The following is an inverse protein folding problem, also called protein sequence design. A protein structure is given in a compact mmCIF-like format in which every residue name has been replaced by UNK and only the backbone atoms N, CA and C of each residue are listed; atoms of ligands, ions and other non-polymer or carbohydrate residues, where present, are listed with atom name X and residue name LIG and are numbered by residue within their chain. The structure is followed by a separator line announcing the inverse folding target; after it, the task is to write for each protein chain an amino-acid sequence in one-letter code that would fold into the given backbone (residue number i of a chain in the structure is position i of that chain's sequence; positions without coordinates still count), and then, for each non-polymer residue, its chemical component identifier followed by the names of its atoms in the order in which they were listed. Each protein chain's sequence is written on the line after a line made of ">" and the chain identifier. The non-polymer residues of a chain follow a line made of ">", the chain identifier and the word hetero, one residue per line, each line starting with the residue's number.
data_IF_483533141840
#
_entry.id   IF_483533141840
#
_cell.length_a   1.000
_cell.length_b   1.000
_cell.length_c   1.000
_cell.angle_alpha   90.00
_cell.angle_beta   90.00
_cell.angle_gamma   90.00
#
_symmetry.space_group_name_H-M   'P 1'
#
loop_
_entity.id
_entity.type
_entity.pdbx_description
1 polymer ?
#
# COMPACT_ATOMS: atom_id res chain seq x y z
N UNK A 1 3.76 2.00 18.00
CA UNK A 1 3.40 3.34 17.78
C UNK A 1 4.87 4.56 17.19
N UNK A 2 6.24 3.79 17.59
CA UNK A 2 6.69 4.83 17.54
C UNK A 2 7.88 5.30 16.24
N UNK A 3 6.98 4.24 15.20
CA UNK A 3 7.24 4.00 13.38
C UNK A 3 6.82 4.84 12.67
N UNK A 4 5.97 5.70 13.22
CA UNK A 4 4.77 6.60 12.33
C UNK A 4 5.59 8.03 12.56
N UNK A 5 5.83 8.17 14.08
CA UNK A 5 6.51 9.50 14.51
C UNK A 5 7.85 9.70 13.29
N UNK A 6 8.25 8.53 13.34
CA UNK A 6 9.75 8.83 12.71
C UNK A 6 9.88 8.60 11.39
N UNK A 7 8.59 8.32 10.63
CA UNK A 7 8.47 7.89 9.18
C UNK A 7 8.12 9.14 8.66
N UNK A 8 7.46 10.19 9.59
CA UNK A 8 6.86 11.01 9.78
C UNK A 8 7.86 12.49 9.52
N UNK A 9 8.71 12.21 10.75
CA UNK A 9 9.90 12.70 10.72
C UNK A 9 10.60 13.40 9.21
N UNK A 10 11.17 12.16 8.60
CA UNK A 10 11.79 11.76 7.98
C UNK A 10 11.10 12.30 6.45
N UNK A 11 10.09 11.91 6.42
CA UNK A 11 9.28 12.88 5.45
C UNK A 11 8.76 14.35 5.10
N UNK A 12 9.11 15.03 6.66
CA UNK A 12 9.13 16.42 6.60
C UNK A 12 10.24 17.02 6.21
N UNK A 13 11.54 16.73 7.27
CA UNK A 13 12.88 17.09 7.35
C UNK A 13 13.65 16.63 6.65
N UNK A 14 13.99 15.24 5.60
CA UNK A 14 14.42 14.78 4.81
C UNK A 14 14.76 15.33 3.69
N UNK A 15 16.06 15.81 3.10
CA UNK A 15 16.52 16.53 1.66
C UNK A 15 15.54 15.06 0.51
N UNK A 16 15.23 15.92 -0.43
CA UNK A 16 14.73 14.63 -1.70
C UNK A 16 15.59 13.54 -2.02
N UNK A 17 16.87 13.95 -2.20
CA UNK A 17 17.82 13.04 -2.52
C UNK A 17 17.79 11.76 -1.54
N UNK A 18 17.44 12.14 -0.11
CA UNK A 18 17.82 11.24 1.01
C UNK A 18 16.53 10.51 1.35
N UNK A 19 15.58 11.08 1.16
CA UNK A 19 14.08 10.49 1.30
C UNK A 19 13.80 9.30 0.18
N UNK A 20 14.33 9.64 -0.61
CA UNK A 20 14.30 8.81 -2.18
C UNK A 20 15.49 7.86 -2.07
N UNK A 21 16.44 7.71 -1.45
CA UNK A 21 17.45 6.97 -0.36
C UNK A 21 16.72 5.79 0.06
N UNK A 22 16.23 6.40 1.32
CA UNK A 22 15.49 6.04 2.09
C UNK A 22 14.14 4.97 1.55
N UNK A 23 13.44 5.89 0.62
CA UNK A 23 12.39 4.97 -0.09
C UNK A 23 12.95 3.57 -0.61
N UNK A 24 14.26 3.49 -1.50
CA UNK A 24 15.31 2.59 -2.04
C UNK A 24 15.60 1.53 -1.22
N UNK A 25 16.01 2.07 0.14
CA UNK A 25 16.17 0.63 0.94
C UNK A 25 14.48 0.27 1.26
N UNK A 26 13.79 1.07 1.86
CA UNK A 26 12.25 0.58 2.48
C UNK A 26 12.20 -0.71 1.00
N UNK A 27 11.84 -0.50 -0.36
CA UNK A 27 11.54 -0.83 -1.27
C UNK A 27 12.67 -2.30 -1.56
N UNK A 28 13.81 -2.55 -1.38
CA UNK A 28 14.78 -3.53 -1.34
C UNK A 28 14.23 -4.18 0.03
N UNK A 29 14.04 -3.63 1.40
CA UNK A 29 13.80 -4.77 2.19
C UNK A 29 12.53 -5.58 2.18
N UNK A 30 11.65 -4.57 1.93
CA UNK A 30 9.67 -4.87 0.88
C UNK A 30 10.20 -5.95 -0.09
N UNK A 31 10.60 -6.45 -0.74
CA UNK A 31 11.30 -7.03 -1.59
C UNK A 31 11.94 -8.35 -1.03
N UNK A 32 12.97 -8.31 -0.16
CA UNK A 32 13.48 -9.48 0.40
C UNK A 32 12.58 -9.90 1.50
N UNK A 33 11.45 -9.05 2.12
CA UNK A 33 10.38 -10.04 2.43
C UNK A 33 9.33 -10.60 2.34
N UNK A 34 9.39 -10.10 0.69
CA UNK A 34 8.36 -10.70 -0.62
C UNK A 34 9.50 -12.76 -0.68
N UNK A 35 10.80 -12.47 -1.19
CA UNK A 35 11.52 -13.67 -1.24
C UNK A 35 11.34 -14.17 -0.04
N UNK A 36 11.95 -13.84 1.23
CA UNK A 36 11.55 -14.62 2.24
C UNK A 36 9.73 -15.19 2.59
N UNK A 37 9.18 -14.50 2.49
CA UNK A 37 7.60 -14.99 2.59
C UNK A 37 7.21 -16.17 1.78
N UNK A 38 7.85 -16.09 0.49
CA UNK A 38 7.57 -17.30 -0.87
C UNK A 38 8.79 -18.33 -0.33
N UNK A 39 9.67 -18.49 0.21
CA UNK A 39 10.87 -19.06 0.35
C UNK A 39 11.53 -19.44 -1.23
N UNK A 40 12.53 -18.17 -1.81
CA UNK A 40 12.57 -17.98 -2.61
C UNK A 40 13.60 -18.09 -2.52
N UNK A 41 14.24 -19.40 -3.04
CA UNK A 41 16.01 -19.94 -3.08
C UNK A 41 16.23 -20.00 -4.19
N UNK A 42 16.04 -20.43 -5.40
CA UNK A 42 15.94 -20.69 -6.82
C UNK A 42 16.69 -19.30 -7.26
N UNK A 43 17.95 -19.42 -8.34
CA UNK A 43 18.25 -18.38 -9.15
C UNK A 43 17.35 -17.41 -9.49
N UNK A 44 16.23 -18.68 -10.41
CA UNK A 44 15.31 -17.84 -11.20
C UNK A 44 14.57 -16.92 -10.56
N UNK A 45 13.85 -17.10 -9.39
CA UNK A 45 13.17 -16.38 -8.71
C UNK A 45 14.01 -15.19 -8.15
N UNK A 46 14.88 -15.16 -7.98
CA UNK A 46 15.50 -14.29 -7.13
C UNK A 46 16.04 -13.22 -8.20
N UNK A 47 16.30 -13.90 -9.55
CA UNK A 47 16.73 -12.90 -10.65
C UNK A 47 15.10 -12.25 -11.02
N UNK A 48 13.85 -12.85 -10.75
CA UNK A 48 12.60 -12.16 -11.38
C UNK A 48 12.58 -11.09 -9.60
N UNK A 49 12.95 -11.42 -8.48
CA UNK A 49 13.04 -10.11 -7.30
C UNK A 49 13.44 -9.09 -7.84
N UNK A 50 14.60 -9.28 -8.17
CA UNK A 50 15.60 -8.42 -8.49
C UNK A 50 15.58 -7.79 -9.94
N UNK A 51 14.86 -7.79 -10.83
CA UNK A 51 15.10 -7.42 -12.09
C UNK A 51 13.29 -6.84 -12.30
N UNK A 52 12.57 -7.75 -11.72
CA UNK A 52 10.84 -7.38 -11.91
C UNK A 52 10.71 -5.92 -10.95
N UNK A 53 11.56 -6.72 -9.41
CA UNK A 53 11.07 -5.39 -8.16
C UNK A 53 11.99 -4.13 -8.26
N UNK A 54 13.25 -4.76 -7.98
CA UNK A 54 14.54 -3.82 -8.04
C UNK A 54 14.86 -2.98 -8.67
N UNK A 55 14.86 -3.38 -10.37
CA UNK A 55 15.24 -3.05 -11.14
C UNK A 55 14.42 -2.01 -11.94
N UNK A 56 13.09 -2.05 -11.98
CA UNK A 56 11.48 -0.99 -11.65
C UNK A 56 12.44 0.27 -10.86
N UNK A 57 12.12 -0.30 -10.42
CA UNK A 57 12.39 0.47 -8.43
C UNK A 57 13.40 1.28 -8.83
N UNK A 58 14.67 0.88 -9.11
CA UNK A 58 15.79 1.56 -8.93
C UNK A 58 15.48 2.48 -10.35
N UNK A 59 14.93 2.08 -11.63
CA UNK A 59 14.27 3.32 -12.86
C UNK A 59 13.75 3.96 -12.49
N UNK A 60 12.66 3.84 -11.84
CA UNK A 60 12.12 5.35 -11.29
C UNK A 60 12.60 6.34 -10.85
N UNK A 61 13.10 5.88 -9.19
CA UNK A 61 13.82 6.35 -8.29
C UNK A 61 15.12 7.24 -9.26
N UNK A 62 15.30 6.74 -10.33
CA UNK A 62 16.40 7.56 -11.64
C UNK A 62 15.73 8.44 -12.02
N UNK A 63 14.73 8.70 -12.34
CA UNK A 63 13.35 9.45 -12.63
C UNK A 63 13.03 8.75 -14.47
N UNK A 64 13.44 7.84 -14.43
CA UNK A 64 12.43 6.94 -15.51
C UNK A 64 11.19 6.76 -15.51
N UNK A 65 10.19 7.68 -16.17
CA UNK A 65 8.76 7.54 -15.88
C UNK A 65 8.39 6.04 -15.92
N UNK A 66 7.90 5.75 -15.11
CA UNK A 66 7.00 4.22 -15.12
C UNK A 66 5.63 5.03 -15.27
N UNK A 67 5.02 4.91 -16.88
CA UNK A 67 3.77 5.41 -17.04
C UNK A 67 2.61 5.03 -16.05
N UNK A 68 1.74 5.90 -15.69
CA UNK A 68 0.53 5.92 -14.92
C UNK A 68 -0.31 3.87 -15.92
N UNK A 69 0.04 3.05 -16.59
CA UNK A 69 -0.79 2.26 -17.06
C UNK A 69 -0.23 1.32 -16.57
N UNK A 70 1.09 1.34 -16.30
CA UNK A 70 1.99 -0.14 -15.63
C UNK A 70 1.70 0.03 -14.33
N UNK A 71 1.34 1.34 -13.54
CA UNK A 71 0.86 0.85 -12.05
C UNK A 71 -0.68 0.65 -11.85
N UNK A 72 -1.76 0.78 -12.61
CA UNK A 72 -2.74 0.29 -13.21
C UNK A 72 -2.78 -0.90 -13.31
N UNK A 73 -2.23 -1.42 -14.42
CA UNK A 73 -1.95 -2.81 -14.66
C UNK A 73 -1.68 -3.66 -13.40
N UNK A 74 -1.04 -2.84 -12.62
CA UNK A 74 -0.49 -4.04 -11.11
C UNK A 74 -1.22 -3.96 -10.02
N UNK A 75 -2.03 -2.48 -10.06
CA UNK A 75 -2.94 -2.17 -8.92
C UNK A 75 -4.35 -3.42 -9.27
N UNK A 76 -5.06 -3.38 -11.00
CA UNK A 76 -5.95 -4.30 -10.84
C UNK A 76 -5.36 -5.70 -11.33
N UNK A 77 -4.38 -5.77 -11.44
CA UNK A 77 -3.78 -7.52 -11.27
C UNK A 77 -3.86 -7.81 -9.84
N UNK A 78 -2.83 -7.23 -8.87
CA UNK A 78 -3.27 -7.26 -7.69
C UNK A 78 -4.65 -7.77 -6.98
N UNK A 79 -5.76 -6.56 -7.23
CA UNK A 79 -7.08 -6.47 -6.90
C UNK A 79 -7.70 -7.94 -7.10
N UNK A 80 -7.83 -8.35 -8.83
CA UNK A 80 -7.81 -9.30 -9.92
C UNK A 80 -7.28 -11.00 -8.28
N UNK A 81 -6.16 -11.27 -7.90
CA UNK A 81 -5.48 -12.08 -7.02
C UNK A 81 -6.57 -11.74 -6.34
N UNK A 82 -6.69 -10.59 -5.28
CA UNK A 82 -7.74 -10.86 -3.94
C UNK A 82 -8.88 -11.84 -4.41
N UNK A 83 -9.35 -11.02 -5.02
CA UNK A 83 -11.22 -11.59 -5.87
C UNK A 83 -10.66 -12.99 -6.24
N UNK A 84 -9.85 -13.47 -6.80
CA UNK A 84 -9.83 -14.80 -7.23
C UNK A 84 -9.27 -15.47 -6.11
N UNK A 85 -8.73 -15.69 -4.92
CA UNK A 85 -8.54 -16.06 -3.97
C UNK A 85 -9.54 -16.21 -3.24
N UNK A 86 -10.32 -15.24 -2.77
CA UNK A 86 -11.82 -15.01 -2.07
C UNK A 86 -12.84 -16.26 -2.66
N UNK A 87 -12.34 -16.46 -4.07
CA UNK A 87 -13.34 -17.25 -4.34
C UNK A 87 -12.69 -18.81 -4.69
N UNK A 88 -11.73 -18.82 -4.32
CA UNK A 88 -11.11 -20.07 -5.17
C UNK A 88 -10.26 -20.86 -4.02
N UNK A 89 -10.10 -20.09 -2.79
CA UNK A 89 -9.55 -20.25 -1.86
C UNK A 89 -7.73 -20.18 -2.06
N UNK A 90 -6.68 -20.65 -1.37
CA UNK A 90 -5.60 -20.39 -1.32
C UNK A 90 -4.97 -21.29 -2.00
N UNK A 91 -4.91 -22.48 -2.20
CA UNK A 91 -4.58 -23.80 -2.92
C UNK A 91 -4.35 -24.12 -4.20
N UNK A 92 -5.09 -23.02 -4.89
CA UNK A 92 -5.00 -22.75 -6.57
C UNK A 92 -4.33 -21.95 -7.11
N UNK A 93 -4.09 -20.63 -5.68
CA UNK A 93 -3.21 -20.16 -6.27
C UNK A 93 -1.59 -20.35 -6.33
N UNK A 94 -1.46 -21.03 -4.73
CA UNK A 94 -0.54 -21.58 -4.69
C UNK A 94 1.00 -22.45 -5.21
N UNK A 95 -0.32 -23.51 -6.56
CA UNK A 95 0.26 -23.74 -7.20
C UNK A 95 1.07 -23.30 -8.49
N UNK A 96 1.18 -21.59 -8.65
CA UNK A 96 1.66 -21.10 -9.94
C UNK A 96 2.71 -20.28 -8.86
N UNK A 97 3.42 -20.78 -8.65
CA UNK A 97 4.22 -19.86 -7.43
C UNK A 97 5.57 -18.73 -7.97
N UNK A 98 5.93 -18.99 -8.87
CA UNK A 98 6.26 -17.79 -10.13
C UNK A 98 5.77 -16.94 -10.33
N UNK A 99 4.53 -17.01 -10.73
CA UNK A 99 3.22 -15.68 -10.88
C UNK A 99 3.16 -15.04 -9.39
N UNK A 100 2.76 -15.56 -8.49
CA UNK A 100 2.68 -15.10 -7.61
C UNK A 100 4.25 -14.14 -6.43
N UNK A 101 5.50 -14.71 -6.85
CA UNK A 101 6.07 -14.47 -6.54
C UNK A 101 6.41 -12.72 -7.99
N UNK A 102 6.60 -12.70 -9.22
CA UNK A 102 6.20 -11.81 -9.92
C UNK A 102 5.34 -11.12 -9.37
N UNK A 103 3.74 -11.26 -9.23
CA UNK A 103 2.79 -9.84 -8.92
C UNK A 103 3.60 -9.54 -7.38
N UNK A 104 3.88 -9.92 -6.46
CA UNK A 104 4.42 -9.16 -5.27
C UNK A 104 5.61 -8.33 -5.38
N UNK A 105 6.39 -8.66 -6.19
CA UNK A 105 7.54 -7.90 -7.02
C UNK A 105 7.19 -6.63 -7.44
N UNK A 106 6.30 -6.80 -7.98
CA UNK A 106 5.98 -5.83 -9.27
C UNK A 106 4.88 -5.25 -8.30
N UNK A 107 4.33 -5.45 -7.27
CA UNK A 107 3.65 -4.67 -6.15
C UNK A 107 4.73 -3.70 -5.58
N UNK A 108 5.17 -4.58 -4.90
CA UNK A 108 6.18 -3.77 -4.24
C UNK A 108 7.19 -2.85 -5.05
N UNK A 109 7.87 -3.87 -6.37
CA UNK A 109 9.23 -2.28 -7.39
C UNK A 109 8.37 -1.55 -8.02
N UNK A 110 7.27 -1.58 -8.67
CA UNK A 110 6.47 -0.71 -9.39
C UNK A 110 5.66 0.44 -8.51
N UNK A 111 5.28 0.05 -6.85
CA UNK A 111 4.29 1.02 -6.47
C UNK A 111 5.14 1.72 -5.44
N UNK A 112 6.20 0.86 -4.51
CA UNK A 112 6.56 1.87 -3.39
C UNK A 112 7.78 2.82 -4.24
N UNK A 113 8.30 2.98 -5.16
CA UNK A 113 8.57 4.42 -5.66
C UNK A 113 7.79 5.71 -5.81
N UNK A 114 6.70 5.53 -5.48
CA UNK A 114 5.67 6.67 -5.51
C UNK A 114 5.47 7.66 -4.37
N UNK A 115 5.92 6.62 -3.65
CA UNK A 115 6.34 7.47 -2.30
C UNK A 115 7.10 8.17 -1.90
N UNK A 116 8.46 8.49 -3.43
CA UNK A 116 9.36 9.23 -3.08
C UNK A 116 8.59 10.44 -4.30
N UNK A 117 8.09 9.84 -5.18
CA UNK A 117 7.60 10.63 -6.34
C UNK A 117 6.73 11.91 -5.81
N UNK A 118 5.88 11.13 -4.94
CA UNK A 118 4.93 11.62 -4.51
C UNK A 118 5.52 13.05 -3.59
N UNK A 119 6.37 12.56 -2.70
CA UNK A 119 6.75 13.68 -1.48
C UNK A 119 7.91 14.94 -2.58
N UNK A 120 8.42 14.49 -3.43
CA UNK A 120 9.61 14.93 -4.48
C UNK A 120 8.60 16.23 -5.54
N UNK A 121 7.51 15.68 -5.58
CA UNK A 121 6.59 16.51 -6.57
C UNK A 121 6.37 18.33 -5.62
N UNK A 122 5.25 19.01 -6.71
CA UNK A 122 4.81 20.26 -6.01
C UNK A 122 4.14 20.00 -4.98
N UNK A 123 3.94 20.93 -4.03
CA UNK A 123 2.92 20.71 -2.64
C UNK A 123 3.35 18.65 -2.46
N UNK A 124 4.29 18.24 -2.45
CA UNK A 124 4.63 16.93 -2.35
C UNK A 124 3.95 16.66 -0.55
N UNK A 125 5.14 17.54 0.04
CA UNK A 125 4.92 17.09 2.03
C UNK A 125 3.51 17.52 1.98
N UNK A 126 3.02 18.23 1.91
CA UNK A 126 1.23 18.68 2.55
C UNK A 126 0.54 17.18 1.84
N UNK A 127 1.01 16.53 0.57
CA UNK A 127 -0.06 15.77 -0.04
C UNK A 127 -0.27 14.12 0.76
N UNK A 128 1.30 14.21 0.95
CA UNK A 128 1.92 12.85 1.59
C UNK A 128 1.38 12.82 2.85
N UNK A 129 1.19 13.76 3.89
CA UNK A 129 0.77 14.07 5.11
C UNK A 129 -0.92 13.64 5.07
N UNK A 130 -1.09 14.68 4.03
CA UNK A 130 -3.10 14.26 3.77
C UNK A 130 -3.13 12.94 3.91
N UNK A 131 -2.31 12.29 2.27
CA UNK A 131 -2.42 10.70 2.09
C UNK A 131 -2.41 9.80 3.65
N UNK A 132 -0.96 10.32 3.94
CA UNK A 132 -1.11 9.31 5.20
C UNK A 132 -2.38 9.35 6.48
N UNK A 133 -2.83 10.39 6.67
CA UNK A 133 -4.13 10.73 7.31
C UNK A 133 -5.02 10.19 7.40
N UNK A 134 -5.31 10.42 6.03
CA UNK A 134 -6.32 9.64 5.50
C UNK A 134 -6.61 8.19 5.50
N UNK A 135 -5.37 7.80 5.23
CA UNK A 135 -5.14 6.19 5.41
C UNK A 135 -5.43 5.88 6.69
N UNK A 136 -4.82 6.47 7.63
CA UNK A 136 -4.99 6.55 9.44
C UNK A 136 -6.46 6.51 9.84
N UNK A 137 -6.57 7.34 9.02
CA UNK A 137 -8.29 7.57 9.74
C UNK A 137 -8.85 6.52 8.64
N UNK A 138 -9.40 6.34 7.70
CA UNK A 138 -9.51 5.13 7.22
C UNK A 138 -9.79 3.62 8.19
N UNK A 139 -7.72 3.71 8.65
CA UNK A 139 -7.80 2.17 9.51
C UNK A 139 -8.84 2.32 10.59
N UNK A 140 -8.77 3.44 11.44
CA UNK A 140 -9.05 4.09 12.65
C UNK A 140 -10.79 3.51 12.76
N UNK A 141 -11.21 4.25 11.28
CA UNK A 141 -12.78 4.56 11.13
C UNK A 141 -13.29 2.94 11.00
N UNK A 142 -12.45 2.22 10.21
CA UNK A 142 -12.73 0.50 9.87
C UNK A 142 -12.92 -0.21 11.19
N UNK A 143 -11.76 0.13 11.46
CA UNK A 143 -11.59 -0.85 13.34
C UNK A 143 -13.01 -0.33 14.31
N UNK A 144 -13.42 0.56 14.49
CA UNK A 144 -14.06 1.50 15.42
C UNK A 144 -16.19 1.06 15.12
N UNK A 145 -16.14 1.33 13.67
CA UNK A 145 -17.16 0.61 13.42
C UNK A 145 -17.22 -0.71 13.24
N UNK A 146 -16.20 -1.65 12.58
CA UNK A 146 -16.39 -2.63 12.28
C UNK A 146 -16.28 -3.71 13.58
N UNK A 147 -15.60 -3.02 14.47
CA UNK A 147 -16.05 -4.30 15.86
C UNK A 147 -16.91 -4.50 16.88
N UNK A 148 -18.04 -3.25 16.80
CA UNK A 148 -18.98 -2.79 17.66
C UNK A 148 -20.35 -3.55 16.71
N UNK A 149 -20.08 -2.80 15.44
CA UNK A 149 -21.23 -2.80 14.05
C UNK A 149 -20.81 -4.22 13.53
N UNK A 150 -20.05 -4.56 12.96
CA UNK A 150 -19.49 -5.54 12.04
C UNK A 150 -20.37 -7.08 11.96
N UNK A 151 -21.28 -7.02 10.99
CA UNK A 151 -22.40 -8.37 10.98
C UNK A 151 -21.49 -9.13 9.41
N UNK A 152 -21.53 -8.39 8.22
CA UNK A 152 -21.02 -9.11 7.20
C UNK A 152 -19.80 -8.70 7.07
N UNK A 153 -19.30 -10.20 7.04
CA UNK A 153 -17.78 -10.30 6.75
C UNK A 153 -17.20 -9.59 5.39
N UNK A 154 -16.46 -8.46 5.05
CA UNK A 154 -15.75 -8.27 3.40
C UNK A 154 -15.21 -9.14 3.30
N UNK A 155 -14.40 -10.57 3.37
CA UNK A 155 -13.31 -11.24 2.34
C UNK A 155 -12.80 -12.75 3.41
N UNK A 156 -14.10 -12.84 3.47
CA UNK A 156 -13.38 -14.20 4.96
C UNK A 156 -12.44 -15.12 4.92
N UNK A 157 -12.00 -15.09 3.48
CA UNK A 157 -10.86 -16.05 3.05
C UNK A 157 -9.42 -15.52 3.13
N UNK A 158 -9.41 -14.23 3.01
CA UNK A 158 -8.48 -13.48 3.35
C UNK A 158 -8.01 -12.68 4.14
N UNK A 159 -8.82 -11.99 4.90
CA UNK A 159 -9.14 -11.27 6.27
C UNK A 159 -10.11 -11.82 6.68
N UNK A 160 -10.45 -12.60 7.96
CA UNK A 160 -11.67 -13.02 8.90
C UNK A 160 -12.09 -12.01 9.15
N UNK A 161 -11.64 -11.02 10.10
CA UNK A 161 -12.18 -9.74 10.85
C UNK A 161 -12.69 -8.68 9.83
N UNK A 162 -12.09 -8.43 8.74
CA UNK A 162 -12.89 -7.32 8.07
C UNK A 162 -14.46 -7.73 7.39
N UNK A 163 -14.99 -6.36 8.11
CA UNK A 163 -16.94 -6.42 7.76
C UNK A 163 -16.77 -5.16 6.69
N UNK A 164 -18.16 -5.13 5.85
CA UNK A 164 -18.37 -4.17 5.41
C UNK A 164 -18.67 -3.05 6.23
N UNK A 165 -19.47 -3.09 7.37
CA UNK A 165 -20.02 -1.84 7.87
C UNK A 165 -18.85 -1.22 8.45
N UNK A 166 -17.12 -2.56 8.74
CA UNK A 166 -15.67 -1.00 8.96
C UNK A 166 -15.73 -0.40 8.22
N UNK A 167 -15.86 -1.30 6.74
CA UNK A 167 -15.13 -0.91 5.46
C UNK A 167 -15.95 0.50 4.94
N UNK A 168 -17.43 0.55 5.30
CA UNK A 168 -18.22 1.92 5.50
C UNK A 168 -17.55 2.94 6.10
N UNK A 169 -17.84 2.74 7.21
CA UNK A 169 -16.76 3.23 8.46
C UNK A 169 -15.64 3.77 7.91
N UNK A 170 -14.77 3.44 7.68
CA UNK A 170 -13.68 4.35 7.55
C UNK A 170 -13.22 4.70 6.45
N UNK A 171 -14.25 4.92 5.26
CA UNK A 171 -14.83 5.87 4.03
C UNK A 171 -15.39 6.81 4.89
N UNK A 172 -16.11 6.86 5.33
CA UNK A 172 -16.69 7.92 6.44
C UNK A 172 -15.85 9.15 7.36
N UNK A 173 -15.01 7.88 7.75
CA UNK A 173 -14.14 8.44 8.94
C UNK A 173 -12.54 9.31 7.89
N UNK A 174 -12.74 9.18 7.06
CA UNK A 174 -11.80 9.20 5.53
C UNK A 174 -11.89 10.66 5.55
N UNK A 175 -13.14 10.57 4.50
CA UNK A 175 -14.03 11.95 4.42
C UNK A 175 -14.05 12.87 5.54
N UNK A 176 -14.37 12.72 6.51
CA UNK A 176 -14.06 13.71 7.72
C UNK A 176 -12.87 13.87 8.03
N UNK A 177 -12.20 13.32 8.27
CA UNK A 177 -10.50 13.63 8.53
C UNK A 177 -10.26 14.47 7.46
N UNK A 178 -10.52 14.20 5.71
CA UNK A 178 -10.19 15.24 4.51
C UNK A 178 -10.73 16.81 4.85
N UNK A 179 -11.84 16.87 5.36
CA UNK A 179 -13.18 18.26 5.77
C UNK A 179 -11.70 19.05 6.59
N UNK A 180 -11.61 18.01 7.58
CA UNK A 180 -11.14 18.85 9.02
C UNK A 180 -9.39 19.58 8.30
N UNK A 181 -8.61 18.55 7.58
CA UNK A 181 -7.46 18.87 7.43
C UNK A 181 -7.01 19.66 6.11
N UNK A 182 -8.78 19.97 5.52
CA UNK A 182 -8.40 20.87 4.61
C UNK A 182 -7.64 21.98 4.88
N UNK A 183 -7.95 22.72 5.41
CA UNK A 183 -7.38 24.37 5.63
C UNK A 183 -5.69 24.41 5.86
N UNK A 184 -5.14 23.27 6.26
CA UNK A 184 -3.91 23.02 6.53
C UNK A 184 -2.80 22.35 5.28
N UNK A 185 -3.72 21.39 5.30
CA UNK A 185 -2.73 20.33 3.77
C UNK A 185 -3.06 20.40 2.44
N UNK A 186 -4.48 21.22 2.32
CA UNK A 186 -5.04 21.21 0.76
C UNK A 186 -5.75 22.42 0.76
N UNK A 187 -5.62 23.60 1.08
CA UNK A 187 -6.29 25.01 1.00
C UNK A 187 -6.71 25.34 -0.63
N UNK A 188 -6.09 24.92 -1.62
CA UNK A 188 -6.13 25.10 -2.72
C UNK A 188 -7.35 24.35 -3.61
N UNK A 189 -7.50 23.23 -3.24
CA UNK A 189 -8.38 21.82 -3.27
C UNK A 189 -10.03 22.35 -3.52
N UNK A 190 -10.65 22.49 -4.11
CA UNK A 190 -12.00 22.66 -3.97
C UNK A 190 -12.37 21.32 -3.75
N UNK A 191 -13.78 21.65 -2.67
CA UNK A 191 -14.38 20.78 -2.03
C UNK A 191 -14.65 19.33 -2.22
N UNK A 192 -15.15 19.36 -3.75
CA UNK A 192 -15.81 17.92 -4.53
C UNK A 192 -14.34 17.54 -4.50
N UNK A 193 -13.76 17.62 -5.71
CA UNK A 193 -12.10 17.45 -5.61
C UNK A 193 -11.29 16.45 -4.18
N UNK A 194 -11.72 16.95 -3.10
CA UNK A 194 -10.90 16.69 -1.57
C UNK A 194 -11.66 15.29 -1.67
N UNK A 195 -13.09 15.34 -1.42
CA UNK A 195 -14.05 14.23 -1.09
C UNK A 195 -13.84 13.05 -1.90
N UNK A 196 -13.82 13.49 -3.48
CA UNK A 196 -13.02 12.39 -4.29
C UNK A 196 -12.12 11.85 -4.15
N UNK A 197 -10.75 12.66 -3.89
CA UNK A 197 -9.35 12.01 -3.06
C UNK A 197 -9.55 11.58 -2.00
N UNK A 198 -10.72 11.82 -0.88
CA UNK A 198 -10.61 11.05 0.12
C UNK A 198 -11.42 9.70 0.23
N UNK A 199 -12.46 9.50 -0.64
CA UNK A 199 -13.47 8.09 -1.05
C UNK A 199 -12.09 7.50 -1.65
N UNK A 200 -11.58 7.96 -3.07
CA UNK A 200 -10.64 7.12 -3.51
C UNK A 200 -9.36 6.59 -2.90
N UNK A 201 -8.54 7.16 -2.01
CA UNK A 201 -7.78 6.80 -1.07
C UNK A 201 -8.15 6.15 -0.12
N UNK A 202 -9.18 6.30 0.49
CA UNK A 202 -9.95 5.30 1.31
C UNK A 202 -9.90 3.35 0.71
N UNK A 203 -11.20 3.83 -0.29
CA UNK A 203 -10.95 2.53 -0.89
C UNK A 203 -9.96 2.00 -1.45
N UNK A 204 -9.00 2.83 -2.11
CA UNK A 204 -7.83 1.88 -2.42
C UNK A 204 -7.07 1.80 -1.31
N UNK A 205 -6.61 1.92 0.05
CA UNK A 205 -5.85 1.50 1.09
C UNK A 205 -6.68 0.14 2.02
N UNK A 206 -7.97 0.17 1.71
CA UNK A 206 -8.51 -1.16 1.83
C UNK A 206 -8.20 -2.22 1.35
N UNK A 207 -8.56 -1.67 -0.51
CA UNK A 207 -7.99 -2.99 -1.32
C UNK A 207 -6.37 -3.35 -1.21
N UNK A 208 -5.61 -2.39 -1.03
CA UNK A 208 -4.23 -2.41 -0.67
C UNK A 208 -3.66 -3.21 0.84
N UNK A 209 -4.37 -3.40 1.53
CA UNK A 209 -4.49 -3.93 3.04
C UNK A 209 -4.99 -5.33 2.46
N UNK A 210 -6.35 -5.30 2.08
CA UNK A 210 -6.68 -6.85 0.82
C UNK A 210 -6.02 -7.49 0.66
N UNK A 211 -4.92 -6.78 -0.85
CA UNK A 211 -3.90 -7.78 -1.38
C UNK A 211 -2.62 -7.69 -0.44
N UNK A 212 -2.16 -7.33 0.25
CA UNK A 212 -0.99 -7.74 0.86
C UNK A 212 -1.24 -9.02 2.01
N UNK A 213 -3.12 -8.90 2.67
CA UNK A 213 -3.04 -10.00 3.28
C UNK A 213 -3.33 -11.26 2.41
N UNK A 214 -3.92 -10.99 1.14
CA UNK A 214 -4.01 -11.73 0.10
C UNK A 214 -2.34 -12.75 -0.15
N UNK A 215 -1.56 -12.28 -0.20
CA UNK A 215 -0.10 -12.34 -0.81
C UNK A 215 0.31 -13.07 0.47
N UNK A 216 0.15 -12.86 1.84
CA UNK A 216 0.18 -13.91 2.94
C UNK A 216 -0.31 -15.21 3.05
N UNK A 217 -1.63 -15.02 2.72
CA UNK A 217 -2.61 -16.63 2.86
C UNK A 217 -1.97 -17.28 1.19
N UNK A 218 -1.61 -16.68 0.29
CA UNK A 218 -1.09 -17.51 -0.68
C UNK A 218 -0.15 -18.42 -0.66
N UNK A 219 0.78 -17.16 0.43
CA UNK A 219 2.53 -17.98 0.81
C UNK A 219 2.40 -18.73 2.28
N UNK A 220 0.99 -18.26 3.04
CA UNK A 220 0.83 -19.76 3.99
C UNK A 220 1.13 -19.12 4.73
N UNK A 221 1.72 -17.54 5.22
CA UNK A 221 2.00 -16.86 6.43
C UNK A 221 1.08 -15.68 7.09
N UNK A 222 1.39 -15.70 8.23
CA UNK A 222 0.32 -14.75 8.66
C UNK A 222 1.05 -13.33 8.41
N UNK A 223 2.04 -13.08 8.76
CA UNK A 223 2.99 -11.90 8.88
C UNK A 223 4.23 -11.88 7.85
N UNK A 224 4.16 -10.94 7.32
CA UNK A 224 4.91 -10.95 6.14
C UNK A 224 6.79 -10.58 6.51
N UNK A 225 7.05 -10.60 7.89
CA UNK A 225 8.61 -10.24 8.10
C UNK A 225 8.04 -10.44 9.67
N UNK A 226 9.42 -9.73 10.43
CA UNK A 226 9.95 -9.69 11.87
C UNK A 226 10.49 -8.29 11.74
N UNK A 227 10.79 -7.28 10.79
CA UNK A 227 11.54 -5.76 10.90
C UNK A 227 11.23 -5.05 11.91
N UNK A 228 9.74 -5.36 12.94
CA UNK A 228 8.78 -4.60 13.80
C UNK A 228 8.46 -5.57 14.65
N UNK A 229 9.42 -5.90 15.85
CA UNK A 229 8.97 -6.89 17.02
C UNK A 229 7.57 -6.68 17.59
N UNK A 230 7.21 -7.77 17.85
CA UNK A 230 5.91 -7.70 18.19
C UNK A 230 4.76 -7.00 16.54
N UNK A 231 4.99 -6.77 15.92
CA UNK A 231 4.28 -5.68 15.01
C UNK A 231 4.13 -6.06 13.34
N UNK A 232 5.26 -7.45 12.88
CA UNK A 232 5.18 -7.95 11.89
C UNK A 232 6.65 -7.12 10.89
N UNK A 233 5.95 -7.74 9.76
CA UNK A 233 6.94 -6.60 8.41
C UNK A 233 6.45 -5.29 8.22
N UNK A 234 7.53 -4.96 7.39
CA UNK A 234 7.16 -3.71 6.40
C UNK A 234 6.13 -3.45 5.68
N UNK A 235 5.83 -4.65 4.82
CA UNK A 235 4.37 -4.93 4.16
C UNK A 235 3.54 -4.80 4.88
N UNK A 236 3.48 -5.95 6.35
CA UNK A 236 2.51 -5.69 7.07
C UNK A 236 2.05 -4.04 7.24
N UNK A 237 2.82 -2.76 7.71
CA UNK A 237 2.34 -1.53 7.89
C UNK A 237 2.39 -0.83 6.42
N UNK A 238 2.89 -0.97 5.71
CA UNK A 238 2.64 -0.14 4.18
C UNK A 238 1.64 -0.73 3.28
N UNK A 239 1.24 -1.68 3.00
CA UNK A 239 0.06 -2.42 2.35
C UNK A 239 -1.19 -1.79 1.81
N UNK A 240 -1.84 -0.99 3.11
CA UNK A 240 -2.93 0.13 2.76
C UNK A 240 -2.15 1.18 2.24
N UNK A 241 -1.05 1.78 1.94
CA UNK A 241 -0.13 3.01 1.78
C UNK A 241 0.10 2.82 0.02
N UNK A 242 0.47 1.70 -0.12
CA UNK A 242 0.40 1.54 -1.50
C UNK A 242 -0.29 1.87 -2.60
N UNK A 243 -1.44 1.25 -2.71
CA UNK A 243 -2.74 2.03 -3.46
C UNK A 243 -2.59 3.39 -3.67
N UNK A 244 -3.02 3.91 -2.27
CA UNK A 244 -2.98 4.96 -2.25
C UNK A 244 -2.41 6.38 -2.30
N UNK A 245 -0.79 5.84 -2.90
CA UNK A 245 -0.16 7.11 -2.69
C UNK A 245 -0.05 6.83 -4.71
N UNK A 246 -0.39 5.93 -5.16
CA UNK A 246 -0.23 6.11 -6.97
C UNK A 246 -1.14 6.72 -6.60
N UNK A 247 -2.19 6.99 -6.84
CA UNK A 247 -3.65 7.81 -6.92
C UNK A 247 -3.73 8.86 -6.43
N UNK A 248 -3.14 9.01 -5.07
CA UNK A 248 -2.92 10.99 -4.89
C UNK A 248 -1.33 11.37 -5.70
N UNK A 249 -0.67 11.00 -5.82
CA UNK A 249 0.18 11.13 -7.10
C UNK A 249 0.21 11.71 -8.51
N UNK A 250 -1.11 10.73 -8.95
CA UNK A 250 -1.59 11.31 -10.23
C UNK A 250 -2.97 12.28 -10.20
N UNK A 251 -3.46 12.20 -8.94
CA UNK A 251 -4.75 13.03 -8.55
C UNK A 251 -4.34 14.24 -8.53
N UNK A 252 -3.67 15.06 -7.75
CA UNK A 252 -3.03 16.14 -7.53
C UNK A 252 -2.01 16.87 -8.22
N UNK A 253 -1.34 16.01 -9.14
CA UNK A 253 -0.57 16.53 -10.20
C UNK A 253 -1.54 17.55 -11.48
#
# INVERSE_FOLDING_TARGET
>A
MVALPAVTAVLIFAPARWFSAFIGVLTAWGLYEVAAMFEVRDAGALLIVGVAGGGLAAATLCGVRVGWQLAAAVIVATSANVWWLARCGPERLRRNRWLNVTAASLWVGVLFPYFALLRNSDDGVPAAILMLLLVVASDSGAYFTGRPLGRHKLAPTVSPNKTIEGAAGGLVACVLAAMILRQWLAPGLRLWSLVVLAVCVGVLAQLGDLAGSAFKRIAGVKDSGWLFPGHGGLLDRTCSLVFAVVFTYYYLR
#
